data_IF_865670466554
#
_entry.id   IF_865670466554
#
_cell.length_a   1.000
_cell.length_b   1.000
_cell.length_c   1.000
_cell.angle_alpha   90.00
_cell.angle_beta   90.00
_cell.angle_gamma   90.00
#
_symmetry.space_group_name_H-M   'P 1'
#
loop_
_entity.id
_entity.type
_entity.pdbx_description
1 polymer ?
#
# COMPACT_ATOMS: atom_id res chain seq x y z
N UNK A 1 -25.33 -0.92 21.90
CA UNK A 1 -25.61 -1.81 21.02
C UNK A 1 -25.88 -1.10 19.71
N UNK A 2 -26.11 -0.36 19.12
CA UNK A 2 -26.60 0.41 17.96
C UNK A 2 -25.17 0.76 16.94
N UNK A 3 -24.02 1.25 17.75
CA UNK A 3 -22.87 1.64 17.14
C UNK A 3 -22.16 0.33 16.41
N UNK A 4 -21.96 -0.35 17.55
CA UNK A 4 -20.97 -1.48 17.08
C UNK A 4 -22.11 -2.14 15.90
N UNK A 5 -23.25 -2.25 15.78
CA UNK A 5 -24.14 -3.06 14.76
C UNK A 5 -23.50 -2.47 13.24
N UNK A 6 -23.96 -1.38 13.53
CA UNK A 6 -23.27 -0.16 12.41
C UNK A 6 -22.05 0.13 11.79
N UNK A 7 -21.01 0.24 12.64
CA UNK A 7 -19.75 0.76 12.62
C UNK A 7 -18.81 -0.76 12.41
N UNK A 8 -18.86 -1.72 13.03
CA UNK A 8 -18.05 -2.55 13.26
C UNK A 8 -18.72 -4.05 13.08
N UNK A 9 -20.43 -4.38 12.46
CA UNK A 9 -20.74 -5.83 12.36
C UNK A 9 -20.99 -6.00 11.23
N UNK A 10 -20.92 -6.92 10.39
CA UNK A 10 -21.73 -7.28 9.13
C UNK A 10 -23.10 -7.53 9.42
N UNK A 11 -23.56 -7.50 10.37
CA UNK A 11 -25.03 -7.01 10.00
C UNK A 11 -25.50 -5.74 10.63
N UNK A 12 -25.07 -4.51 9.83
CA UNK A 12 -25.23 -3.41 9.95
C UNK A 12 -26.83 -3.49 9.06
N UNK A 13 -27.58 -1.96 9.09
CA UNK A 13 -28.30 -1.81 8.19
C UNK A 13 -28.37 0.03 7.17
N UNK A 14 -27.29 0.17 7.42
CA UNK A 14 -26.98 1.23 6.46
C UNK A 14 -26.80 0.57 5.01
N UNK A 15 -27.04 1.35 3.97
CA UNK A 15 -26.61 1.59 2.59
C UNK A 15 -25.24 1.00 2.03
N UNK A 16 -25.02 0.43 1.07
CA UNK A 16 -23.57 0.38 0.81
C UNK A 16 -23.39 1.63 0.15
N UNK A 17 -22.02 2.16 0.41
CA UNK A 17 -21.57 3.53 0.18
C UNK A 17 -21.31 3.70 -1.62
N UNK A 18 -21.16 2.39 -2.55
CA UNK A 18 -21.38 2.72 -3.62
C UNK A 18 -19.86 3.08 -4.38
N UNK A 19 -19.32 1.89 -5.32
CA UNK A 19 -18.26 2.13 -5.97
C UNK A 19 -18.85 3.41 -6.57
N UNK A 20 -17.50 4.81 -6.55
CA UNK A 20 -17.52 5.82 -7.58
C UNK A 20 -18.73 6.63 -7.06
N UNK A 21 -19.65 6.30 -6.30
CA UNK A 21 -20.40 7.06 -5.81
C UNK A 21 -20.01 8.46 -5.01
N UNK A 22 -20.87 9.67 -5.12
CA UNK A 22 -20.74 10.93 -4.24
C UNK A 22 -19.67 10.47 -3.07
N UNK A 23 -20.31 9.69 -2.12
CA UNK A 23 -19.67 9.77 -0.96
C UNK A 23 -18.31 8.90 -0.68
N UNK A 24 -18.08 7.92 -1.91
CA UNK A 24 -17.01 7.18 -2.31
C UNK A 24 -15.80 8.21 -2.42
N UNK A 25 -15.92 9.14 -4.23
CA UNK A 25 -15.12 10.43 -4.88
C UNK A 25 -14.98 11.55 -3.45
N UNK A 26 -15.88 11.78 -2.28
CA UNK A 26 -16.08 12.81 -1.42
C UNK A 26 -14.53 12.39 -0.41
N UNK A 27 -15.20 10.85 0.11
CA UNK A 27 -14.24 10.19 0.94
C UNK A 27 -12.70 10.05 0.69
N UNK A 28 -12.47 9.79 -0.71
CA UNK A 28 -11.08 9.65 -1.25
C UNK A 28 -10.75 11.03 -1.70
N UNK A 29 -11.70 12.11 -2.08
CA UNK A 29 -10.59 13.53 -2.33
C UNK A 29 -10.13 14.28 -0.70
N UNK A 30 -10.95 14.13 0.29
CA UNK A 30 -10.71 14.85 1.65
C UNK A 30 -9.64 13.54 2.08
N UNK A 31 -9.47 12.15 1.85
CA UNK A 31 -8.40 11.83 2.58
C UNK A 31 -6.56 12.30 1.93
N UNK A 32 -7.10 11.96 0.52
CA UNK A 32 -5.93 11.92 -0.31
C UNK A 32 -5.24 13.93 -0.48
N UNK A 33 -6.81 14.87 -0.17
CA UNK A 33 -5.95 16.33 -0.12
C UNK A 33 -5.66 16.68 1.37
N UNK A 34 -5.90 15.65 2.71
CA UNK A 34 -4.81 15.80 3.66
C UNK A 34 -3.99 15.31 3.90
N UNK A 35 -3.66 13.95 3.16
CA UNK A 35 -2.59 13.00 3.37
C UNK A 35 -1.57 14.19 2.22
N UNK A 36 -2.07 14.22 1.13
CA UNK A 36 -0.65 15.36 -0.23
C UNK A 36 -0.16 16.79 0.59
N UNK A 37 -1.21 17.42 1.34
CA UNK A 37 -0.89 18.69 1.98
C UNK A 37 0.11 18.10 3.56
N UNK A 38 0.08 17.08 4.13
CA UNK A 38 0.70 16.77 5.46
C UNK A 38 1.86 16.09 4.66
N UNK A 39 1.94 15.24 3.68
CA UNK A 39 3.00 14.36 2.85
C UNK A 39 4.06 15.93 2.44
N UNK A 40 3.54 17.19 1.69
CA UNK A 40 4.47 18.21 1.45
C UNK A 40 4.63 19.36 2.49
N UNK A 41 3.65 19.18 3.18
CA UNK A 41 4.61 20.26 4.60
C UNK A 41 5.42 19.85 5.29
N UNK A 42 5.17 18.47 5.68
CA UNK A 42 5.95 17.74 6.55
C UNK A 42 7.15 17.37 5.90
N UNK A 43 6.90 17.18 4.27
CA UNK A 43 8.16 16.75 3.57
C UNK A 43 9.92 17.64 3.45
N UNK A 44 8.70 19.37 3.32
CA UNK A 44 9.40 20.27 2.70
C UNK A 44 10.26 21.02 4.03
N UNK A 45 9.42 20.74 5.01
CA UNK A 45 10.13 21.33 6.69
C UNK A 45 11.20 20.34 7.07
N UNK A 46 11.55 19.40 6.76
CA UNK A 46 12.08 18.22 7.04
C UNK A 46 13.17 17.38 6.48
N UNK A 47 13.32 18.22 5.33
CA UNK A 47 14.44 18.21 3.71
C UNK A 47 15.76 17.78 4.58
N UNK A 48 16.14 18.74 4.74
CA UNK A 48 17.18 18.95 5.46
C UNK A 48 17.87 18.72 7.02
N UNK A 49 16.51 18.27 7.67
CA UNK A 49 16.46 17.49 8.88
C UNK A 49 17.38 16.13 9.11
N UNK A 50 18.09 15.60 10.08
CA UNK A 50 18.37 14.36 9.98
C UNK A 50 17.97 12.77 9.70
N UNK A 51 18.14 12.27 9.30
CA UNK A 51 17.89 10.89 8.62
C UNK A 51 16.61 10.18 9.92
N UNK A 52 16.98 10.06 11.09
CA UNK A 52 16.46 9.80 12.41
C UNK A 52 14.98 10.71 12.77
N UNK A 53 15.38 12.30 12.36
CA UNK A 53 13.90 13.01 12.17
C UNK A 53 12.85 12.62 10.94
N UNK A 54 13.49 12.18 10.21
CA UNK A 54 12.78 11.93 9.20
C UNK A 54 12.23 10.98 8.94
N UNK A 55 12.62 9.66 9.70
CA UNK A 55 11.76 8.21 9.70
C UNK A 55 10.75 8.81 11.31
N UNK A 56 11.25 9.44 12.06
CA UNK A 56 10.40 9.28 13.27
C UNK A 56 8.57 9.74 12.23
N UNK A 57 8.95 10.64 11.43
CA UNK A 57 7.27 10.70 10.71
C UNK A 57 7.08 9.38 10.19
N UNK A 58 7.74 8.65 9.50
CA UNK A 58 7.43 7.01 9.05
C UNK A 58 6.99 6.72 10.18
N UNK A 59 7.60 6.66 11.49
CA UNK A 59 7.02 5.84 12.57
C UNK A 59 5.40 5.82 12.71
N UNK A 60 5.54 7.28 12.83
CA UNK A 60 3.84 7.40 12.99
C UNK A 60 2.56 7.14 12.19
N UNK A 61 3.26 7.12 10.83
CA UNK A 61 2.61 6.44 9.67
C UNK A 61 2.54 5.00 9.77
N UNK A 62 3.44 4.27 10.13
CA UNK A 62 3.54 2.76 10.36
C UNK A 62 3.09 2.66 11.38
N UNK A 63 2.65 2.95 12.30
CA UNK A 63 1.39 3.07 13.73
C UNK A 63 0.41 2.81 13.42
N UNK A 64 0.34 4.40 12.67
CA UNK A 64 -0.74 4.22 12.83
C UNK A 64 -1.92 3.45 11.80
N UNK A 65 -1.49 3.19 10.53
CA UNK A 65 -1.65 1.97 9.53
C UNK A 65 -1.49 0.90 10.46
N UNK A 66 -0.89 0.29 10.96
CA UNK A 66 -1.32 -1.09 11.96
C UNK A 66 -2.49 -0.79 12.88
N UNK A 67 -2.47 0.35 13.59
CA UNK A 67 -3.45 0.31 14.65
C UNK A 67 -4.77 0.18 13.34
N UNK A 68 -5.60 0.36 12.52
CA UNK A 68 -6.25 0.78 11.65
C UNK A 68 -6.28 -0.73 11.39
N UNK A 69 -5.06 -0.90 10.51
CA UNK A 69 -5.18 -2.58 10.25
C UNK A 69 -5.76 -3.86 11.47
N UNK A 70 -4.91 -3.71 12.92
CA UNK A 70 -5.37 -4.35 14.30
C UNK A 70 -7.09 -4.34 14.85
N UNK A 71 -7.31 -3.15 14.44
CA UNK A 71 -8.48 -2.85 14.53
C UNK A 71 -9.40 -2.98 14.12
N UNK A 72 -9.59 -3.22 12.45
CA UNK A 72 -10.76 -4.08 11.83
C UNK A 72 -10.20 -5.62 11.62
N UNK A 73 -9.40 -6.26 12.15
CA UNK A 73 -9.27 -7.29 12.63
C UNK A 73 -9.71 -7.94 13.65
N UNK A 74 -9.71 -7.09 14.67
CA UNK A 74 -10.10 -6.88 16.06
C UNK A 74 -11.79 -7.34 15.72
N UNK A 75 -12.04 -6.55 15.10
CA UNK A 75 -13.91 -6.47 14.63
C UNK A 75 -14.14 -7.38 13.95
N UNK A 76 -13.66 -7.82 13.37
CA UNK A 76 -13.95 -9.04 12.47
C UNK A 76 -13.90 -10.65 13.29
N UNK A 77 -13.27 -10.42 13.87
CA UNK A 77 -12.74 -11.73 14.85
C UNK A 77 -14.01 -11.71 15.78
N UNK A 78 -14.33 -10.49 16.38
CA UNK A 78 -15.71 -10.39 17.80
C UNK A 78 -16.76 -10.80 16.69
N UNK A 79 -16.96 -10.23 15.55
CA UNK A 79 -18.36 -10.21 14.86
C UNK A 79 -18.39 -11.83 14.50
N UNK A 80 -17.40 -12.43 14.06
CA UNK A 80 -17.48 -14.20 13.61
C UNK A 80 -17.61 -15.12 14.78
N UNK A 81 -17.15 -14.25 16.12
CA UNK A 81 -17.17 -15.18 17.30
C UNK A 81 -15.72 -15.82 17.16
N UNK A 82 -15.01 -15.74 16.60
CA UNK A 82 -13.61 -16.62 16.18
C UNK A 82 -12.38 -15.63 15.40
N UNK A 83 -10.96 -16.68 15.54
CA UNK A 83 -10.13 -16.02 15.26
C UNK A 83 -9.92 -16.41 13.68
N UNK A 84 -10.69 -16.87 12.96
CA UNK A 84 -10.82 -17.41 11.68
C UNK A 84 -10.28 -16.16 10.74
N UNK A 85 -11.43 -15.41 10.82
CA UNK A 85 -10.74 -14.23 9.88
C UNK A 85 -9.27 -13.17 10.26
N UNK A 86 -8.65 -13.34 10.80
CA UNK A 86 -6.86 -13.47 10.58
C UNK A 86 -6.45 -14.10 9.45
N UNK A 87 -6.93 -15.05 9.37
CA UNK A 87 -6.14 -15.91 8.06
C UNK A 87 -6.67 -15.54 6.35
N UNK A 88 -7.74 -14.76 6.59
CA UNK A 88 -7.97 -13.81 5.38
C UNK A 88 -7.56 -12.33 5.24
N UNK A 89 -6.78 -12.17 6.39
CA UNK A 89 -5.84 -11.02 6.79
C UNK A 89 -4.50 -10.66 6.80
N UNK A 90 -4.16 -11.70 6.54
CA UNK A 90 -2.74 -11.64 6.11
C UNK A 90 -1.64 -10.69 4.79
N UNK A 91 -0.49 -10.11 5.25
CA UNK A 91 -0.24 -9.35 4.44
C UNK A 91 0.20 -9.76 3.02
N UNK A 92 -0.51 -10.87 2.21
CA UNK A 92 -0.02 -11.37 1.51
C UNK A 92 -0.74 -10.39 -0.54
N UNK A 93 -2.05 -10.25 0.29
CA UNK A 93 -2.17 -9.15 -0.70
C UNK A 93 -1.12 -7.84 -1.39
N UNK A 94 -1.24 -7.60 -2.41
CA UNK A 94 -0.47 -6.56 -2.89
C UNK A 94 -0.36 -5.48 -2.29
N UNK A 95 -1.48 -4.64 -1.95
CA UNK A 95 -1.26 -3.33 -1.11
C UNK A 95 -1.13 -3.94 0.63
N UNK A 96 -0.97 -4.41 0.81
CA UNK A 96 -1.07 -5.05 2.05
C UNK A 96 0.36 -5.81 2.66
N UNK A 97 1.38 -5.32 1.43
CA UNK A 97 2.55 -5.67 1.40
C UNK A 97 3.32 -4.23 2.56
N UNK A 98 2.57 -2.94 2.44
CA UNK A 98 2.57 -2.12 3.44
C UNK A 98 2.68 -1.88 4.75
N UNK A 99 1.56 -3.25 5.07
CA UNK A 99 1.57 -3.44 6.52
C UNK A 99 2.61 -3.72 7.21
N UNK A 100 4.20 -4.55 6.15
CA UNK A 100 5.32 -4.98 6.60
C UNK A 100 6.43 -3.91 5.71
N UNK A 101 6.39 -3.51 5.02
CA UNK A 101 7.15 -2.38 4.57
C UNK A 101 7.64 -1.39 4.99
N UNK A 102 6.34 -0.66 5.60
CA UNK A 102 6.33 0.26 6.07
C UNK A 102 6.85 0.52 7.46
N UNK A 103 6.69 -0.50 8.46
CA UNK A 103 7.43 -0.43 9.53
C UNK A 103 8.57 -0.71 9.67
N UNK A 104 9.47 -1.56 8.54
CA UNK A 104 10.42 -2.48 8.49
C UNK A 104 11.31 -0.53 7.58
N UNK A 105 10.64 -0.09 6.87
CA UNK A 105 11.25 1.69 6.64
C UNK A 105 11.26 2.25 7.95
N UNK A 106 10.61 2.59 8.34
CA UNK A 106 10.60 3.21 9.95
C UNK A 106 10.89 2.94 11.14
N UNK A 107 11.16 1.27 11.16
CA UNK A 107 12.19 0.81 12.45
C UNK A 107 13.25 -0.07 11.91
N UNK A 108 13.43 -0.44 10.92
CA UNK A 108 14.65 -1.35 10.40
C UNK A 108 15.75 -0.32 10.51
N UNK A 109 16.89 -1.13 10.07
CA UNK A 109 18.76 -0.34 10.30
C UNK A 109 18.86 -0.83 8.90
N UNK A 110 20.48 -0.16 9.17
CA UNK A 110 20.61 -0.35 7.40
C UNK A 110 20.29 -0.49 5.94
N UNK A 111 20.58 -1.88 5.45
CA UNK A 111 20.16 -1.92 4.62
C UNK A 111 18.71 -2.37 4.10
N UNK A 112 18.53 -3.24 5.33
CA UNK A 112 16.42 -3.36 5.24
C UNK A 112 15.90 -1.81 4.98
N UNK A 113 16.31 -0.90 6.16
CA UNK A 113 15.67 0.16 6.45
C UNK A 113 15.28 0.77 5.17
N UNK A 114 16.61 1.17 4.39
CA UNK A 114 16.48 1.64 2.87
C UNK A 114 16.06 0.57 1.89
N UNK A 115 16.60 -0.44 1.86
CA UNK A 115 15.18 -1.03 0.69
C UNK A 115 14.36 -1.04 0.80
N UNK A 116 13.05 -1.18 2.03
CA UNK A 116 11.74 -1.01 2.01
C UNK A 116 11.04 0.28 2.01
N UNK A 117 12.38 1.58 2.11
CA UNK A 117 12.21 3.28 2.27
C UNK A 117 11.88 3.31 0.33
N UNK A 118 12.56 2.65 -0.41
CA UNK A 118 12.56 2.80 -2.08
C UNK A 118 11.73 2.05 -2.12
N UNK A 119 10.99 0.85 -1.68
CA UNK A 119 9.90 -0.01 -1.73
C UNK A 119 8.59 0.32 -1.78
N UNK A 120 8.79 1.33 -0.67
CA UNK A 120 7.36 2.10 0.15
C UNK A 120 7.17 3.25 -0.94
N UNK A 121 8.06 3.62 -1.32
CA UNK A 121 8.58 5.10 -2.05
C UNK A 121 7.91 4.97 -3.70
N UNK A 122 7.82 3.72 -4.26
CA UNK A 122 7.47 2.79 -5.29
C UNK A 122 6.10 2.29 -4.98
N UNK A 123 5.78 1.51 -4.32
CA UNK A 123 4.65 0.87 -4.05
C UNK A 123 3.63 1.85 -3.72
N UNK A 124 3.46 2.52 -2.67
CA UNK A 124 2.81 3.05 -1.54
C UNK A 124 2.09 3.79 -2.53
N UNK A 125 2.76 4.66 -3.59
CA UNK A 125 1.70 5.14 -4.94
C UNK A 125 0.70 4.42 -4.98
N UNK A 126 1.05 3.64 -5.98
CA UNK A 126 0.23 2.29 -6.25
C UNK A 126 -0.65 1.44 -5.57
N UNK A 127 -0.36 1.24 -4.29
CA UNK A 127 -1.03 1.04 -2.89
C UNK A 127 -2.48 2.50 -2.91
N UNK A 128 -1.93 3.30 -2.81
CA UNK A 128 -2.73 4.32 -2.81
C UNK A 128 -3.87 4.55 -4.26
N UNK A 129 -3.55 4.56 -5.11
CA UNK A 129 -4.37 4.94 -6.14
C UNK A 129 -5.10 3.86 -6.65
N UNK A 130 -4.55 2.36 -6.59
CA UNK A 130 -5.17 0.98 -7.30
C UNK A 130 -6.15 0.57 -5.73
N UNK A 131 -5.56 0.48 -4.48
CA UNK A 131 -6.31 0.20 -2.93
C UNK A 131 -6.98 0.99 -2.44
N UNK A 132 -6.68 1.95 -2.62
CA UNK A 132 -7.87 3.43 -2.39
C UNK A 132 -9.27 3.52 -3.35
N UNK A 133 -8.76 3.51 -4.56
CA UNK A 133 -9.81 4.48 -5.57
C UNK A 133 -10.11 3.00 -6.39
N UNK A 134 -9.36 2.18 -6.33
CA UNK A 134 -10.24 0.67 -7.14
C UNK A 134 -10.41 0.51 -6.03
N UNK A 135 -10.91 -0.29 -4.60
CA UNK A 135 -11.54 -0.83 -3.54
C UNK A 135 -13.15 -0.98 -3.84
N UNK A 136 -13.81 -1.18 -5.55
CA UNK A 136 -14.71 -1.17 -5.56
C UNK A 136 -15.80 -2.35 -4.91
N UNK A 137 -15.21 -3.09 -4.75
CA UNK A 137 -16.15 -4.76 -3.93
C UNK A 137 -15.90 -3.86 -2.16
N UNK A 138 -15.33 -3.70 -1.63
CA UNK A 138 -15.66 -3.01 0.00
C UNK A 138 -16.43 -2.11 -0.19
N UNK A 139 -16.75 -1.01 -1.16
CA UNK A 139 -17.59 0.25 -1.51
C UNK A 139 -18.86 -0.23 -1.97
N UNK A 140 -18.85 -1.16 -2.20
CA UNK A 140 -20.30 -2.14 -3.19
C UNK A 140 -20.76 -2.95 -1.94
N UNK A 141 -20.06 -2.86 -0.60
CA UNK A 141 -20.86 -3.69 0.38
C UNK A 141 -21.12 -3.31 1.30
N UNK A 142 -19.82 -2.41 2.17
CA UNK A 142 -20.50 -1.75 3.46
C UNK A 142 -20.65 -0.07 3.49
N UNK A 143 -21.12 0.33 4.19
CA UNK A 143 -21.63 1.86 4.58
C UNK A 143 -20.08 2.91 4.11
N UNK A 144 -20.65 4.11 4.06
CA UNK A 144 -19.32 5.06 3.83
C UNK A 144 -18.81 5.38 5.38
N UNK A 145 -18.98 5.08 6.23
CA UNK A 145 -18.62 5.45 7.82
C UNK A 145 -18.66 3.99 8.39
N UNK A 146 -18.08 2.72 7.48
CA UNK A 146 -17.71 1.37 8.31
C UNK A 146 -16.50 1.08 8.54
N UNK A 147 -15.96 0.53 9.14
CA UNK A 147 -14.54 0.11 9.68
C UNK A 147 -14.03 -0.48 8.21
N UNK A 148 -15.02 -1.42 7.13
CA UNK A 148 -14.08 -1.55 6.29
C UNK A 148 -13.84 -0.57 5.29
N UNK A 149 -14.61 0.07 4.88
CA UNK A 149 -14.19 1.12 4.47
C UNK A 149 -13.45 2.09 5.03
N UNK A 150 -13.33 2.78 6.30
CA UNK A 150 -12.08 3.64 6.65
C UNK A 150 -11.21 2.88 6.84
N UNK A 151 -11.20 2.24 8.06
CA UNK A 151 -9.67 1.32 7.24
C UNK A 151 -9.02 1.01 5.67
N UNK A 152 -9.72 0.68 5.06
CA UNK A 152 -9.30 0.76 3.46
C UNK A 152 -9.44 2.00 3.02
N UNK A 153 -10.04 2.92 3.25
CA UNK A 153 -9.77 4.45 2.63
C UNK A 153 -7.93 4.76 3.33
N UNK A 154 -8.20 4.47 4.71
CA UNK A 154 -6.81 5.43 5.38
C UNK A 154 -5.44 4.67 5.56
N UNK A 155 -5.34 2.91 4.95
CA UNK A 155 -4.28 2.54 4.89
C UNK A 155 -3.73 2.65 3.78
N UNK A 156 -4.51 3.06 2.97
CA UNK A 156 -3.92 3.23 1.55
C UNK A 156 -3.97 4.83 1.21
N UNK A 157 -3.97 5.55 1.57
CA UNK A 157 -4.20 6.94 2.11
C UNK A 157 -2.62 7.77 2.93
N UNK A 158 -2.65 6.64 4.09
CA UNK A 158 -1.45 6.38 4.94
C UNK A 158 -0.27 6.20 4.25
N UNK A 159 -0.57 4.90 3.23
CA UNK A 159 0.55 4.55 2.24
C UNK A 159 1.13 5.70 1.16
N UNK A 160 -0.31 6.26 0.53
CA UNK A 160 0.41 7.45 -0.15
C UNK A 160 1.24 8.44 0.09
N UNK A 161 0.54 8.91 1.29
CA UNK A 161 1.49 9.95 2.23
C UNK A 161 2.43 9.71 2.64
N UNK A 162 2.45 8.48 3.19
CA UNK A 162 4.69 7.86 3.41
C UNK A 162 4.98 7.91 1.96
N UNK A 163 4.57 7.63 0.77
CA UNK A 163 5.59 7.88 -0.40
C UNK A 163 5.77 9.08 -0.76
N UNK A 164 5.30 9.71 -1.00
CA UNK A 164 5.28 11.00 -1.12
C UNK A 164 6.32 12.18 -0.48
N UNK A 165 5.73 11.75 0.75
CA UNK A 165 6.95 12.55 2.50
C UNK A 165 8.23 11.60 2.08
N UNK A 166 8.39 10.44 1.83
CA UNK A 166 9.42 9.89 1.28
C UNK A 166 10.71 10.44 0.21
N UNK A 167 9.82 10.80 -0.86
CA UNK A 167 9.93 11.68 -1.90
C UNK A 167 10.65 12.85 -1.96
N UNK A 168 9.48 13.31 -1.18
CA UNK A 168 9.88 15.44 -0.89
C UNK A 168 10.68 15.15 0.01
N UNK A 169 11.08 14.38 1.05
CA UNK A 169 11.98 15.05 2.48
C UNK A 169 13.22 13.97 1.94
N UNK A 170 13.82 13.72 0.74
CA UNK A 170 14.86 13.06 0.09
C UNK A 170 15.03 11.75 0.80
N UNK A 171 14.65 11.03 1.49
CA UNK A 171 14.50 9.56 2.14
C UNK A 171 15.10 8.43 1.22
N UNK A 172 14.30 8.96 0.14
CA UNK A 172 14.69 7.70 -0.96
C UNK A 172 15.67 7.70 -1.73
N UNK A 173 16.89 6.54 -1.90
CA UNK A 173 17.99 6.63 -2.42
C UNK A 173 18.15 6.13 -3.73
N UNK A 174 17.43 5.02 -3.93
CA UNK A 174 17.49 4.00 -4.97
C UNK A 174 18.72 3.56 -5.89
N UNK A 175 19.68 3.09 -4.86
CA UNK A 175 20.61 2.96 -4.61
C UNK A 175 20.95 1.61 -6.12
N UNK A 176 21.66 1.46 -6.85
CA UNK A 176 21.49 0.31 -7.80
C UNK A 176 21.90 -0.73 -7.52
N UNK A 177 22.70 -1.34 -6.51
CA UNK A 177 22.97 -2.38 -5.80
C UNK A 177 21.74 -3.14 -4.95
N UNK A 178 20.31 -1.78 -4.49
CA UNK A 178 19.62 -2.27 -3.83
C UNK A 178 18.45 -2.54 -5.06
N UNK A 179 18.14 -2.27 -6.00
CA UNK A 179 17.52 -2.67 -6.74
C UNK A 179 16.67 -4.44 -6.76
N UNK A 180 17.91 -5.24 -6.76
CA UNK A 180 17.63 -6.99 -6.95
C UNK A 180 17.14 -7.08 -5.92
N UNK A 181 17.49 -6.33 -4.81
CA UNK A 181 16.92 -6.58 -3.09
C UNK A 181 15.46 -6.08 -2.82
N UNK A 182 15.13 -4.76 -3.73
CA UNK A 182 13.56 -4.34 -3.76
C UNK A 182 12.72 -5.33 -4.51
N UNK A 183 13.21 -5.59 -5.76
CA UNK A 183 12.70 -6.58 -6.52
C UNK A 183 12.34 -7.88 -5.99
N UNK A 184 13.08 -8.47 -5.03
CA UNK A 184 13.24 -9.52 -4.32
C UNK A 184 12.10 -9.44 -3.19
N UNK A 185 12.16 -8.30 -2.77
CA UNK A 185 10.92 -7.71 -1.97
C UNK A 185 9.55 -8.96 -2.42
N UNK A 186 8.80 -8.07 -3.39
CA UNK A 186 7.86 -8.36 -4.27
C UNK A 186 7.63 -10.28 -4.54
N UNK A 187 9.03 -10.19 -4.67
CA UNK A 187 8.91 -11.64 -5.26
C UNK A 187 8.72 -12.76 -3.95
N UNK A 188 9.44 -12.22 -3.05
CA UNK A 188 9.55 -12.82 -1.54
C UNK A 188 7.80 -13.14 -0.99
N UNK A 189 7.24 -12.20 -1.30
CA UNK A 189 5.83 -11.54 -0.94
C UNK A 189 4.78 -12.54 -2.13
N UNK A 190 5.14 -12.69 -3.33
CA UNK A 190 4.61 -13.21 -4.08
C UNK A 190 4.98 -15.38 -4.07
N UNK A 191 5.88 -15.55 -3.32
CA UNK A 191 5.84 -17.31 -3.05
C UNK A 191 5.25 -17.18 -1.75
N UNK A 192 5.26 -16.37 -0.88
CA UNK A 192 4.74 -16.79 0.40
C UNK A 192 2.84 -16.30 0.05
N UNK A 193 2.52 -15.54 -1.25
CA UNK A 193 1.25 -15.97 -1.17
C UNK A 193 0.77 -16.92 -1.62
N UNK A 194 1.49 -17.08 -2.87
CA UNK A 194 1.58 -18.64 -3.76
C UNK A 194 1.32 -20.09 -2.52
N UNK A 195 2.13 -20.35 -1.23
CA UNK A 195 1.94 -20.91 -0.58
C UNK A 195 0.99 -20.78 0.35
N UNK A 196 0.46 -19.78 0.82
CA UNK A 196 -0.39 -19.61 1.46
C UNK A 196 -1.62 -20.29 0.89
N UNK A 197 -1.86 -19.80 -0.52
CA UNK A 197 -3.55 -20.05 -0.82
C UNK A 197 -3.23 -21.37 -1.59
N UNK A 198 -1.81 -22.57 -1.40
CA UNK A 198 -2.48 -23.59 -1.22
C UNK A 198 -2.69 -24.05 -0.05
N UNK A 199 -1.69 -23.67 0.94
CA UNK A 199 -2.02 -24.41 2.28
C UNK A 199 -3.98 -23.99 2.89
N UNK A 200 -4.11 -23.05 1.99
CA UNK A 200 -5.60 -22.78 2.74
C UNK A 200 -6.24 -22.92 1.83
N UNK A 201 -6.04 -24.02 0.71
CA UNK A 201 -7.05 -24.55 -0.42
C UNK A 201 -8.39 -25.56 0.08
N UNK A 202 -8.06 -26.48 0.99
CA UNK A 202 -8.83 -27.15 1.94
C UNK A 202 -9.56 -26.86 2.90
N UNK A 203 -9.11 -25.13 3.07
CA UNK A 203 -10.04 -24.54 4.41
C UNK A 203 -11.52 -24.02 4.15
N UNK A 204 -12.08 -23.70 4.87
CA UNK A 204 -13.22 -23.02 4.69
C UNK A 204 -13.46 -21.54 4.41
N UNK A 205 -11.71 -21.41 4.47
CA UNK A 205 -11.49 -19.71 4.39
C UNK A 205 -10.43 -19.80 2.71
N UNK A 206 -10.79 -19.90 1.69
CA UNK A 206 -10.06 -20.22 0.75
C UNK A 206 -9.67 -18.41 0.20
N UNK A 207 -8.28 -18.41 -0.06
CA UNK A 207 -7.63 -17.04 -0.07
C UNK A 207 -7.43 -17.19 -1.81
N UNK A 208 -7.20 -15.72 -2.36
CA UNK A 208 -6.66 -15.56 -3.57
C UNK A 208 -5.74 -14.26 -3.44
N UNK A 209 -4.98 -14.62 -2.13
CA UNK A 209 -3.58 -13.74 -2.43
C UNK A 209 -2.78 -13.63 -3.74
N UNK A 210 -2.47 -12.11 -3.92
CA UNK A 210 -2.02 -11.37 -4.73
C UNK A 210 -2.90 -11.51 -6.06
N UNK A 211 -4.16 -11.97 -6.05
CA UNK A 211 -5.15 -12.88 -6.82
C UNK A 211 -4.29 -14.05 -8.19
N UNK A 212 -3.68 -14.48 -7.58
CA UNK A 212 -3.36 -15.63 -8.52
C UNK A 212 -4.17 -16.60 -8.92
N UNK A 213 -5.06 -16.72 -8.16
CA UNK A 213 -5.99 -18.05 -8.71
C UNK A 213 -7.43 -17.19 -9.66
N UNK A 214 -7.74 -15.84 -9.08
CA UNK A 214 -8.48 -15.28 -10.01
C UNK A 214 -8.46 -13.29 -9.82
N UNK A 215 -9.05 -12.76 -10.81
CA UNK A 215 -8.84 -11.43 -10.80
C UNK A 215 -9.61 -10.66 -9.35
N UNK A 216 -10.37 -10.95 -9.39
CA UNK A 216 -11.71 -10.65 -8.24
C UNK A 216 -11.61 -8.84 -9.09
N UNK A 217 -12.10 -8.68 -9.81
CA UNK A 217 -12.40 -7.20 -10.65
C UNK A 217 -11.17 -6.16 -10.52
N UNK A 218 -9.99 -6.79 -10.20
CA UNK A 218 -8.67 -5.80 -10.87
C UNK A 218 -8.41 -6.11 -12.10
N UNK A 219 -7.17 -5.49 -12.48
CA UNK A 219 -6.55 -5.13 -13.68
C UNK A 219 -6.39 -6.35 -14.26
N UNK A 220 -6.53 -7.54 -13.53
CA UNK A 220 -5.54 -8.76 -14.10
C UNK A 220 -7.11 -9.44 -14.85
N UNK A 221 -8.13 -9.45 -14.61
CA UNK A 221 -9.02 -9.73 -15.54
C UNK A 221 -8.41 -10.04 -17.17
N UNK A 222 -8.08 -9.20 -17.17
CA UNK A 222 -7.01 -9.67 -18.92
C UNK A 222 -6.45 -11.00 -19.12
N UNK A 223 -5.53 -10.88 -18.22
CA UNK A 223 -5.11 -12.58 -18.06
C UNK A 223 -6.39 -13.63 -17.96
N UNK A 224 -6.95 -13.51 -17.14
CA UNK A 224 -8.16 -14.08 -16.67
C UNK A 224 -9.01 -14.54 -17.81
N UNK A 225 -9.20 -13.67 -18.70
CA UNK A 225 -9.97 -13.65 -20.48
C UNK A 225 -8.79 -14.50 -21.04
N UNK A 226 -7.56 -14.76 -21.08
CA UNK A 226 -6.63 -14.75 -22.04
C UNK A 226 -6.06 -16.45 -21.84
N UNK A 227 -6.21 -16.54 -20.12
CA UNK A 227 -5.50 -17.91 -19.70
C UNK A 227 -6.37 -18.75 -18.90
N UNK A 228 -7.18 -18.09 -18.68
CA UNK A 228 -8.78 -18.96 -17.77
C UNK A 228 -7.91 -18.70 -16.22
N UNK A 229 -9.08 -18.21 -15.08
CA UNK A 229 -9.02 -18.68 -13.94
C UNK A 229 -8.66 -19.79 -13.24
N UNK A 230 -7.24 -19.64 -12.49
CA UNK A 230 -6.83 -21.22 -11.69
C UNK A 230 -5.57 -21.27 -12.74
N UNK A 231 -5.53 -20.84 -13.81
CA UNK A 231 -4.37 -21.75 -14.76
C UNK A 231 -3.03 -20.93 -14.09
N UNK A 232 -1.88 -21.77 -14.40
CA UNK A 232 -0.42 -21.19 -14.61
C UNK A 232 -0.30 -20.05 -15.40
N UNK A 233 -0.68 -20.11 -16.32
CA UNK A 233 -0.13 -19.20 -16.96
C UNK A 233 -1.23 -17.66 -16.25
N UNK A 234 -1.99 -18.06 -16.01
CA UNK A 234 -2.82 -16.48 -15.59
C UNK A 234 -1.75 -16.13 -14.00
N UNK A 235 -1.77 -17.23 -13.27
CA UNK A 235 -0.81 -16.62 -12.17
C UNK A 235 0.71 -16.22 -12.78
N UNK A 236 1.43 -16.48 -13.54
CA UNK A 236 2.42 -16.33 -14.12
C UNK A 236 2.59 -15.00 -14.74
N UNK A 237 1.26 -14.69 -15.46
CA UNK A 237 1.01 -12.91 -16.21
C UNK A 237 1.27 -12.22 -15.23
N UNK A 238 -0.13 -12.56 -14.02
CA UNK A 238 -0.40 -12.16 -12.97
C UNK A 238 1.01 -11.41 -12.02
N UNK A 239 1.89 -12.14 -11.41
CA UNK A 239 3.21 -11.96 -11.25
C UNK A 239 3.78 -10.90 -12.36
N UNK A 240 4.04 -11.88 -12.95
CA UNK A 240 5.22 -11.04 -14.35
C UNK A 240 4.51 -9.02 -14.73
N UNK A 241 3.60 -8.97 -14.55
CA UNK A 241 2.61 -8.14 -14.73
C UNK A 241 2.93 -7.00 -13.12
N UNK A 242 3.03 -7.21 -12.10
CA UNK A 242 3.81 -6.84 -11.00
C UNK A 242 4.71 -6.33 -10.75
N UNK A 243 5.92 -7.33 -11.50
CA UNK A 243 7.22 -6.73 -11.18
C UNK A 243 7.11 -5.58 -12.77
N UNK A 244 6.75 -5.92 -14.07
CA UNK A 244 6.83 -4.91 -14.74
C UNK A 244 6.07 -3.78 -14.27
N UNK A 245 5.71 -3.59 -13.79
CA UNK A 245 5.07 -2.40 -12.73
C UNK A 245 6.15 -1.63 -12.10
N UNK A 246 7.02 -2.55 -11.05
CA UNK A 246 7.93 -2.50 -9.91
C UNK A 246 8.58 -1.39 -10.82
N UNK A 247 9.26 -2.58 -12.18
CA UNK A 247 10.51 -1.84 -12.95
C UNK A 247 10.33 -0.40 -13.30
N UNK A 248 9.05 -0.63 -14.26
CA UNK A 248 8.73 0.86 -14.86
C UNK A 248 8.56 2.20 -14.02
N UNK A 249 8.06 1.62 -12.66
CA UNK A 249 8.41 2.65 -11.61
C UNK A 249 9.38 2.81 -11.16
N UNK A 250 10.51 1.89 -10.83
CA UNK A 250 11.79 2.06 -9.91
C UNK A 250 11.85 2.96 -11.21
N UNK A 251 12.39 2.47 -12.76
CA UNK A 251 12.61 3.26 -13.58
C UNK A 251 12.72 4.62 -13.67
N UNK A 252 11.37 5.20 -13.69
CA UNK A 252 11.22 6.07 -13.42
C UNK A 252 11.70 7.29 -12.31
N UNK A 253 12.04 6.61 -10.99
CA UNK A 253 11.75 6.81 -10.09
C UNK A 253 13.55 7.08 -9.73
N UNK A 254 13.93 6.42 -10.12
CA UNK A 254 15.54 6.22 -10.14
C UNK A 254 16.39 7.41 -11.02
N UNK A 255 15.13 7.82 -12.31
CA UNK A 255 15.80 9.54 -12.76
C UNK A 255 15.20 10.61 -12.37
N UNK A 256 14.34 10.81 -11.91
CA UNK A 256 14.04 11.85 -10.95
C UNK A 256 14.63 12.25 -9.93
N UNK A 257 15.43 11.12 -9.35
CA UNK A 257 17.11 11.30 -8.00
C UNK A 257 17.54 11.63 -8.76
N UNK A 258 18.13 11.20 -9.83
CA UNK A 258 19.43 11.44 -10.72
C UNK A 258 19.66 12.95 -10.59
N UNK A 259 18.59 13.19 -11.59
CA UNK A 259 17.49 14.81 -11.41
C UNK A 259 18.20 15.72 -10.32
N UNK A 260 17.69 15.36 -9.66
CA UNK A 260 17.81 16.15 -8.42
C UNK A 260 18.92 16.74 -8.07
N UNK A 261 19.74 15.59 -8.11
CA UNK A 261 21.17 15.68 -7.31
C UNK A 261 22.19 16.42 -8.13
N UNK A 262 22.08 16.33 -9.39
CA UNK A 262 22.60 17.14 -10.30
C UNK A 262 22.54 18.44 -10.55
N UNK A 263 20.80 18.89 -9.85
CA UNK A 263 20.55 20.51 -9.84
C UNK A 263 21.38 20.77 -8.72
N UNK A 264 21.28 20.10 -7.73
CA UNK A 264 21.93 20.56 -6.31
C UNK A 264 23.72 20.81 -6.43
N UNK A 265 24.38 19.96 -7.48
CA UNK A 265 25.35 20.15 -7.25
C UNK A 265 26.13 20.81 -8.82
N UNK A 266 25.15 21.45 -9.46
CA UNK A 266 25.13 22.81 -10.26
C UNK A 266 25.58 24.06 -9.89
N UNK A 267 26.92 24.88 -10.21
CA UNK A 267 27.35 25.71 -9.76
C UNK A 267 26.30 26.81 -9.76
N UNK A 268 25.05 28.04 -8.49
CA UNK A 268 24.84 28.94 -8.99
C UNK A 268 25.45 29.54 -9.87
N UNK A 269 24.81 30.29 -10.86
CA UNK A 269 25.21 31.10 -11.77
C UNK A 269 25.62 32.71 -10.91
N UNK A 270 24.84 32.96 -9.73
CA UNK A 270 24.68 34.07 -8.69
C UNK A 270 25.97 33.81 -7.99
N UNK A 271 26.83 33.13 -7.36
CA UNK A 271 28.07 33.05 -6.58
C UNK A 271 29.38 32.85 -7.60
N UNK A 272 29.41 33.93 -8.52
CA UNK A 272 31.10 34.16 -9.35
C UNK A 272 30.51 35.61 -9.58
N UNK A 273 30.36 36.35 -8.27
CA UNK A 273 30.05 38.02 -8.24
C UNK A 273 30.33 38.60 -6.65
N UNK A 274 30.91 37.74 -5.94
CA UNK A 274 31.72 38.29 -5.09
C UNK A 274 33.25 38.15 -4.74
#
# INVERSE_FOLDING_TARGET
MHIWQEYFSTSFTGAPAGFLSAAHLLQLGIGYLCATLLAVTLGRSRRHRTEQEKRRVLRYAAVFQLFFAALKIAADCIDAGSPAPMLLSMPFYLCSIMFVALPLAAFGKSRVARVMTDFVAIFGVLAAVAGAAGAAYIYKIYPALHIHTLECLLTHVASGFAALYIWISHLATFRREDVPLTAGVLGAFMILAVLSNALLASTPYPTNYMFFSRSDGTPFLLFEKLFGAQSILYALSTALAMWLWWGVAGALCSRLSHRADHAQTSPSPYRQQE
#
